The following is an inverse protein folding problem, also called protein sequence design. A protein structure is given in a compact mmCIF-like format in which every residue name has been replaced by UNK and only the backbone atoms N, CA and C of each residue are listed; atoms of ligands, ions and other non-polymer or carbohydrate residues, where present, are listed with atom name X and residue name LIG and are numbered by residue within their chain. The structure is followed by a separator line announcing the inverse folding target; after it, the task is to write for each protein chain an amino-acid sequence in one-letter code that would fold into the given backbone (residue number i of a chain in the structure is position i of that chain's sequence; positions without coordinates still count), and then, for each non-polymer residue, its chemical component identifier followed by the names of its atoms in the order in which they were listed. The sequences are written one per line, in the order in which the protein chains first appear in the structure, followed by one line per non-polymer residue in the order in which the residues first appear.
data_IF_629474079044
#
_entry.id   IF_629474079044
#
_cell.length_a   1.000
_cell.length_b   1.000
_cell.length_c   1.000
_cell.angle_alpha   90.00
_cell.angle_beta   90.00
_cell.angle_gamma   90.00
#
_symmetry.space_group_name_H-M   'P 1'
#
loop_
_entity.id
_entity.type
_entity.pdbx_description
1 polymer ?
#
# COMPACT_ATOMS: atom_id res chain seq x y z
N UNK A 1 15.41 0.36 2.87
CA UNK A 1 14.30 -0.90 1.78
C UNK A 1 13.11 -0.77 1.62
N UNK A 2 12.68 -0.77 0.73
CA UNK A 2 11.17 -0.06 0.12
C UNK A 2 10.50 -1.35 -0.90
N UNK A 3 8.87 -1.57 0.07
CA UNK A 3 8.08 -2.15 -0.75
C UNK A 3 7.07 -1.56 -0.98
N UNK A 4 6.96 -1.96 -2.31
CA UNK A 4 5.55 -1.56 -3.19
C UNK A 4 4.84 -1.97 -3.50
N UNK A 5 3.41 -2.44 -3.09
CA UNK A 5 2.51 -3.50 -3.22
C UNK A 5 1.42 -2.79 -4.24
N UNK A 6 1.04 -4.34 -4.99
CA UNK A 6 -0.12 -3.15 -6.13
C UNK A 6 0.97 -1.59 -6.54
N UNK A 7 1.78 -2.22 -7.21
CA UNK A 7 2.36 -1.05 -7.60
C UNK A 7 2.06 -0.35 -8.68
N UNK A 8 1.24 -1.08 -9.60
CA UNK A 8 0.50 -0.66 -10.85
C UNK A 8 1.64 -0.42 -11.80
N UNK A 9 2.04 1.06 -12.23
CA UNK A 9 3.55 1.72 -12.98
C UNK A 9 4.33 2.37 -12.36
N UNK A 10 4.30 2.12 -11.31
CA UNK A 10 5.88 1.96 -9.87
C UNK A 10 5.75 3.68 -9.63
N UNK A 11 4.98 4.52 -9.84
CA UNK A 11 5.00 5.37 -9.02
C UNK A 11 5.30 5.90 -7.35
N UNK A 12 5.06 5.62 -6.60
CA UNK A 12 5.70 5.38 -5.36
C UNK A 12 6.93 4.84 -5.25
N UNK A 13 7.36 3.60 -6.49
CA UNK A 13 8.79 3.25 -6.37
C UNK A 13 9.54 4.32 -6.79
N UNK A 14 9.52 5.36 -7.90
CA UNK A 14 10.24 6.15 -8.33
C UNK A 14 10.95 7.10 -7.20
N UNK A 15 9.53 7.73 -6.09
CA UNK A 15 9.98 8.42 -5.44
C UNK A 15 10.59 7.73 -4.42
N UNK A 16 10.18 7.00 -4.42
CA UNK A 16 11.38 5.87 -3.37
C UNK A 16 13.09 6.15 -3.43
N UNK A 17 13.42 5.77 -4.63
CA UNK A 17 14.25 5.95 -5.59
C UNK A 17 14.91 6.96 -5.60
N UNK A 18 14.26 7.95 -5.94
CA UNK A 18 14.33 9.63 -5.98
C UNK A 18 14.99 9.92 -4.27
N UNK A 19 14.50 9.11 -2.91
CA UNK A 19 14.53 9.76 -1.48
C UNK A 19 15.73 9.39 -1.48
N UNK A 20 16.18 8.35 -2.35
CA UNK A 20 17.70 7.32 -1.54
C UNK A 20 17.40 6.26 -1.18
N UNK A 21 16.63 5.06 -1.50
CA UNK A 21 16.41 4.04 -0.90
C UNK A 21 17.30 3.13 -1.62
N UNK A 22 18.07 2.22 -0.93
CA UNK A 22 18.60 1.34 -1.31
C UNK A 22 18.46 0.05 -2.02
N UNK A 23 17.34 -0.53 -2.34
CA UNK A 23 16.23 -1.65 -2.05
C UNK A 23 15.26 -1.02 -2.53
N UNK A 24 14.43 -1.09 -3.73
CA UNK A 24 13.03 -0.94 -4.18
C UNK A 24 12.06 -1.93 -4.90
N UNK A 25 11.56 -3.07 -4.00
CA UNK A 25 10.90 -3.84 -5.10
C UNK A 25 9.34 -3.59 -4.94
N UNK A 26 9.00 -3.42 -6.24
CA UNK A 26 7.73 -3.21 -6.45
C UNK A 26 6.67 -4.70 -6.80
N UNK A 27 5.51 -4.58 -6.82
CA UNK A 27 4.70 -6.32 -6.57
C UNK A 27 3.44 -5.78 -7.30
N UNK A 28 3.12 -6.51 -8.40
CA UNK A 28 1.81 -6.78 -8.74
C UNK A 28 1.10 -7.38 -8.93
N UNK A 29 0.25 -7.55 -9.51
CA UNK A 29 -0.15 -9.21 -10.13
C UNK A 29 -0.58 -9.13 -11.58
N UNK A 30 -0.62 -7.72 -12.36
CA UNK A 30 -0.24 -7.44 -13.62
C UNK A 30 1.11 -7.65 -14.59
N UNK A 31 1.09 -8.85 -14.94
CA UNK A 31 2.46 -8.34 -16.04
C UNK A 31 2.64 -7.43 -16.45
N UNK A 32 1.13 -6.40 -17.16
CA UNK A 32 1.36 -5.51 -18.16
C UNK A 32 1.82 -4.08 -16.96
N UNK A 33 1.51 -4.40 -15.84
CA UNK A 33 1.57 -3.51 -14.88
C UNK A 33 3.38 -3.50 -14.64
N UNK A 34 3.97 -4.23 -14.68
CA UNK A 34 5.22 -4.64 -14.12
C UNK A 34 5.99 -4.36 -15.51
N UNK A 35 5.71 -4.78 -16.49
CA UNK A 35 6.49 -4.38 -17.56
C UNK A 35 6.47 -2.86 -17.72
N UNK A 36 5.40 -2.06 -17.38
CA UNK A 36 4.97 -0.55 -17.70
C UNK A 36 6.16 -0.22 -16.25
N UNK A 37 6.42 -1.28 -15.58
CA UNK A 37 7.30 0.04 -13.81
C UNK A 37 8.64 -0.65 -14.28
N UNK A 38 9.31 -1.62 -14.95
CA UNK A 38 10.19 -1.88 -15.57
C UNK A 38 10.82 -1.31 -16.62
N UNK A 39 9.81 -0.61 -17.51
CA UNK A 39 10.12 0.33 -18.48
C UNK A 39 10.44 1.75 -17.95
N UNK A 40 9.27 2.05 -16.90
CA UNK A 40 9.57 3.34 -16.53
C UNK A 40 10.88 3.94 -15.61
N UNK A 41 11.12 2.46 -15.15
CA UNK A 41 12.75 2.44 -14.34
C UNK A 41 13.81 2.79 -15.10
N UNK A 42 14.01 1.73 -16.18
CA UNK A 42 14.69 2.31 -17.14
C UNK A 42 14.82 3.74 -17.80
N UNK A 43 13.72 4.20 -18.43
CA UNK A 43 13.81 5.94 -18.85
C UNK A 43 14.20 6.77 -17.53
N UNK A 44 13.85 6.51 -16.20
CA UNK A 44 14.18 7.51 -15.30
C UNK A 44 15.28 7.55 -14.96
N UNK A 45 15.92 6.31 -14.63
CA UNK A 45 16.61 5.62 -13.87
C UNK A 45 17.78 4.37 -14.37
N UNK A 46 18.58 4.89 -16.19
CA UNK A 46 19.32 4.07 -16.73
C UNK A 46 20.10 3.58 -15.69
N UNK A 47 20.36 1.86 -16.00
CA UNK A 47 21.45 1.27 -15.39
C UNK A 47 21.51 1.06 -13.66
N UNK A 48 20.35 1.83 -12.54
CA UNK A 48 20.03 1.12 -11.73
C UNK A 48 19.39 -0.03 -11.52
N UNK A 49 20.47 -0.25 -10.23
CA UNK A 49 20.30 -1.84 -9.91
C UNK A 49 19.45 -2.03 -8.96
N UNK A 50 19.21 -0.80 -7.62
CA UNK A 50 18.39 -0.97 -6.89
C UNK A 50 17.05 -1.02 -6.73
N UNK A 51 16.56 -1.43 -7.94
CA UNK A 51 15.00 -1.71 -8.38
C UNK A 51 15.10 -3.39 -8.77
N UNK A 52 13.62 -3.61 -8.22
CA UNK A 52 13.24 -5.15 -8.91
C UNK A 52 11.65 -5.29 -8.90
N UNK A 53 11.51 -5.67 -9.54
CA UNK A 53 10.18 -5.74 -9.65
C UNK A 53 9.32 -7.39 -10.05
N UNK A 54 8.34 -7.82 -9.00
CA UNK A 54 7.47 -9.08 -9.34
C UNK A 54 6.40 -8.92 -9.65
N UNK A 55 6.28 -9.83 -11.12
CA UNK A 55 4.84 -9.88 -11.05
C UNK A 55 4.04 -11.49 -10.24
N UNK A 56 3.49 -11.12 -9.01
CA UNK A 56 3.07 -11.71 -8.40
C UNK A 56 1.70 -11.29 -7.46
N UNK A 57 1.21 -12.54 -6.58
CA UNK A 57 -0.17 -11.75 -5.94
C UNK A 57 0.72 -11.36 -4.80
N UNK A 58 -0.12 -10.65 -4.43
CA UNK A 58 0.41 -9.39 -3.12
C UNK A 58 0.34 -10.80 -1.87
N UNK A 59 -0.43 -11.11 -1.41
CA UNK A 59 -0.50 -11.77 -0.08
C UNK A 59 0.48 -12.76 0.00
N UNK A 60 0.59 -13.88 -1.53
CA UNK A 60 1.93 -14.66 -1.84
C UNK A 60 2.96 -14.23 -1.36
N UNK A 61 3.61 -12.87 -2.20
CA UNK A 61 4.45 -12.57 -1.80
C UNK A 61 5.05 -11.64 -0.60
N UNK A 62 3.66 -11.45 0.07
CA UNK A 62 4.30 -11.07 1.55
C UNK A 62 4.44 -12.38 2.74
N UNK A 63 3.62 -13.03 2.38
CA UNK A 63 4.26 -14.42 2.81
C UNK A 63 5.88 -15.20 2.74
N UNK A 64 5.59 -14.93 2.09
CA UNK A 64 7.26 -15.61 1.55
C UNK A 64 8.18 -14.37 1.56
N UNK A 65 7.99 -13.08 1.83
CA UNK A 65 9.02 -11.63 2.11
C UNK A 65 9.88 -12.33 3.28
N UNK A 66 11.08 -11.75 2.98
CA UNK A 66 11.92 -11.64 4.41
C UNK A 66 11.32 -10.25 5.29
N UNK A 67 11.62 -10.36 6.46
CA UNK A 67 11.27 -9.32 7.35
C UNK A 67 12.88 -8.12 7.25
N UNK A 68 13.15 -7.29 5.69
CA UNK A 68 13.74 -6.79 5.68
C UNK A 68 13.42 -5.49 4.83
N UNK A 69 12.24 -4.88 4.88
CA UNK A 69 11.68 -3.45 4.63
C UNK A 69 11.58 -2.49 5.98
N UNK A 70 11.78 -1.43 5.54
CA UNK A 70 11.76 -0.32 6.57
C UNK A 70 10.63 0.49 6.32
N UNK A 71 10.29 0.48 5.20
CA UNK A 71 9.27 1.25 4.48
C UNK A 71 7.89 -0.08 3.34
N UNK A 72 6.76 0.01 3.78
CA UNK A 72 5.95 -0.62 2.71
C UNK A 72 4.69 0.41 2.74
N UNK A 73 4.87 0.09 1.33
CA UNK A 73 3.00 0.57 0.84
C UNK A 73 2.06 -0.45 0.79
N UNK A 74 1.52 -0.12 0.94
CA UNK A 74 -0.45 -1.35 0.37
C UNK A 74 -1.14 0.27 0.18
N UNK A 75 -1.24 0.01 -1.59
CA UNK A 75 -2.39 0.32 -2.34
C UNK A 75 -3.43 -0.02 -3.22
N UNK A 76 -3.83 -1.28 -2.69
CA UNK A 76 -4.58 -2.39 -3.12
C UNK A 76 -6.02 -1.60 -4.08
N UNK A 77 -6.22 -2.19 -5.13
CA UNK A 77 -7.73 -2.30 -5.48
C UNK A 77 -8.78 -2.10 -4.53
N UNK A 78 -10.18 -1.75 -5.01
CA UNK A 78 -10.95 -1.64 -3.79
C UNK A 78 -11.21 -2.83 -4.05
N UNK A 79 -11.63 -3.51 -2.90
CA UNK A 79 -12.00 -5.01 -2.15
C UNK A 79 -13.95 -4.82 -2.10
N UNK A 80 -14.14 -3.56 -1.67
CA UNK A 80 -15.73 -3.73 -1.92
C UNK A 80 -16.27 -2.75 -2.87
N UNK A 81 -16.88 -2.98 -3.90
CA UNK A 81 -17.79 -1.91 -4.93
C UNK A 81 -19.05 -1.31 -4.30
N UNK A 82 -19.49 -2.57 -3.39
CA UNK A 82 -20.95 -2.67 -2.98
C UNK A 82 -21.09 -2.63 -1.66
N UNK A 83 -22.23 -2.40 -0.57
CA UNK A 83 -22.30 -2.74 0.64
C UNK A 83 -22.47 -4.20 1.27
N UNK A 84 -22.86 -5.20 -0.01
CA UNK A 84 -23.03 -6.67 0.57
C UNK A 84 -21.68 -6.70 0.35
N UNK A 85 -20.77 -6.28 0.10
CA UNK A 85 -19.34 -7.05 -0.01
C UNK A 85 -18.63 -6.47 1.11
N UNK A 86 -19.03 -5.46 2.10
CA UNK A 86 -18.17 -4.52 3.23
C UNK A 86 -17.20 -5.56 4.09
N UNK A 87 -18.36 -6.51 4.93
CA UNK A 87 -17.67 -7.32 6.13
C UNK A 87 -16.58 -8.27 4.92
N UNK A 88 -16.60 -8.82 3.97
CA UNK A 88 -15.30 -9.77 3.24
C UNK A 88 -14.33 -8.35 2.79
N UNK A 89 -14.54 -7.18 2.41
CA UNK A 89 -13.46 -6.23 2.30
C UNK A 89 -12.69 -5.80 3.49
N UNK A 90 -13.64 -5.63 4.73
CA UNK A 90 -12.51 -5.22 5.78
C UNK A 90 -11.97 -6.59 6.17
N UNK A 91 -12.34 -7.75 6.32
CA UNK A 91 -11.50 -8.73 6.74
C UNK A 91 -10.38 -9.13 5.18
N UNK A 92 -10.31 -8.52 4.64
CA UNK A 92 -9.21 -8.51 3.25
C UNK A 92 -7.68 -7.44 3.59
N UNK A 93 -8.22 -6.35 4.17
CA UNK A 93 -7.66 -4.96 4.75
C UNK A 93 -7.02 -5.33 5.91
N UNK A 94 -7.76 -5.88 6.70
CA UNK A 94 -7.31 -6.50 7.99
C UNK A 94 -6.34 -7.42 7.84
N UNK A 95 -6.20 -8.81 6.84
CA UNK A 95 -5.46 -9.89 6.88
C UNK A 95 -4.24 -8.98 5.97
N UNK A 96 -4.30 -8.10 4.71
CA UNK A 96 -3.09 -7.31 4.04
C UNK A 96 -2.72 -6.93 4.99
N UNK A 97 -2.97 -5.70 6.34
CA UNK A 97 -2.21 -4.94 7.34
C UNK A 97 -1.66 -5.90 7.90
N UNK A 98 -2.17 -7.01 8.35
CA UNK A 98 -1.45 -8.17 9.30
C UNK A 98 -0.14 -8.63 8.61
N UNK A 99 -0.28 -8.88 7.49
CA UNK A 99 1.03 -9.49 6.92
C UNK A 99 1.63 -8.76 6.98
N UNK A 100 1.48 -7.34 6.20
CA UNK A 100 2.65 -6.08 6.14
C UNK A 100 3.10 -5.70 7.99
N UNK A 101 2.66 -5.84 8.97
CA UNK A 101 2.99 -5.49 10.31
C UNK A 101 3.89 -6.73 10.73
N UNK A 102 3.62 -8.21 10.25
CA UNK A 102 4.29 -8.91 10.29
C UNK A 102 6.26 -8.71 9.43
N UNK A 103 5.82 -8.12 9.03
CA UNK A 103 6.90 -7.99 7.75
C UNK A 103 7.69 -7.04 7.64
N UNK A 104 7.10 -5.71 8.02
CA UNK A 104 8.19 -4.45 8.17
C UNK A 104 9.16 -4.71 9.52
N UNK A 105 10.04 -4.18 9.67
CA UNK A 105 11.16 -3.54 11.02
C UNK A 105 10.63 -3.03 11.56
N UNK A 106 10.79 -3.23 12.60
CA UNK A 106 11.12 -2.44 13.84
C UNK A 106 11.09 -0.79 13.49
N UNK A 107 10.71 0.03 13.99
CA UNK A 107 10.91 2.04 13.37
C UNK A 107 10.07 1.63 12.32
N UNK A 108 9.71 0.91 11.70
CA UNK A 108 9.36 1.25 9.97
C UNK A 108 8.24 1.96 10.13
N UNK A 109 8.37 2.15 8.72
CA UNK A 109 6.95 3.30 7.95
C UNK A 109 5.82 2.66 7.34
N UNK A 110 4.71 2.21 7.91
CA UNK A 110 3.40 1.68 6.80
C UNK A 110 2.62 2.87 6.23
N UNK A 111 2.77 2.46 4.72
CA UNK A 111 1.55 3.33 4.14
C UNK A 111 0.51 2.41 3.66
N UNK A 112 -0.92 2.64 4.44
CA UNK A 112 -1.85 2.23 3.91
C UNK A 112 -3.02 2.23 3.35
N UNK A 113 -3.61 2.16 2.36
CA UNK A 113 -5.01 2.55 1.59
C UNK A 113 -5.85 1.93 1.24
N UNK A 114 -7.54 2.60 1.17
CA UNK A 114 -7.97 2.46 0.81
C UNK A 114 -9.18 2.94 -0.34
N UNK A 115 -9.30 2.63 -1.46
CA UNK A 115 -10.31 3.40 -2.48
C UNK A 115 -11.39 3.17 -2.33
N UNK A 116 -11.65 2.03 -1.51
CA UNK A 116 -13.71 1.62 -1.43
C UNK A 116 -14.46 2.85 -1.08
N UNK A 117 -15.30 3.02 -1.65
CA UNK A 117 -16.61 4.69 -1.24
C UNK A 117 -16.93 3.55 -0.23
N UNK A 118 -17.68 2.35 -0.45
CA UNK A 118 -18.11 1.92 0.96
C UNK A 118 -17.49 1.83 2.42
N UNK A 119 -16.18 1.60 2.41
CA UNK A 119 -15.41 1.75 3.73
C UNK A 119 -15.29 3.10 3.86
N UNK A 120 -15.75 2.98 4.96
CA UNK A 120 -15.61 4.56 5.84
C UNK A 120 -14.16 4.81 6.35
N UNK A 121 -13.71 5.87 6.87
CA UNK A 121 -12.64 6.29 7.52
C UNK A 121 -12.92 5.38 8.66
N UNK A 122 -13.75 4.85 9.16
CA UNK A 122 -13.48 4.59 10.63
C UNK A 122 -13.34 2.82 10.65
N UNK A 123 -13.85 2.49 9.76
CA UNK A 123 -14.03 0.87 9.33
C UNK A 123 -12.47 0.52 8.69
N UNK A 124 -12.29 1.36 8.16
CA UNK A 124 -10.43 1.07 7.41
C UNK A 124 -9.67 1.06 8.81
N UNK A 125 -9.72 2.62 9.52
CA UNK A 125 -8.87 2.61 10.61
C UNK A 125 -9.32 1.64 11.56
N UNK A 126 -10.44 0.71 11.95
CA UNK A 126 -10.66 -0.15 12.81
C UNK A 126 -10.23 -1.79 12.05
N UNK A 127 -10.19 -1.84 10.94
CA UNK A 127 -9.39 -2.78 10.08
C UNK A 127 -7.74 -2.62 10.38
N UNK A 128 -7.06 -1.62 10.24
CA UNK A 128 -5.82 -1.74 10.43
C UNK A 128 -5.47 -1.65 11.88
N UNK A 129 -6.13 -0.99 12.60
CA UNK A 129 -6.24 -1.59 14.66
C UNK A 129 -6.51 -2.85 14.60
N UNK A 130 -7.14 -3.71 14.08
CA UNK A 130 -7.42 -5.10 14.12
C UNK A 130 -5.85 -5.81 14.10
N UNK A 131 -5.70 -5.28 12.26
CA UNK A 131 -4.31 -5.88 11.93
C UNK A 131 -2.96 -5.72 12.89
N UNK A 132 -2.93 -4.99 13.83
CA UNK A 132 -1.83 -4.50 14.36
C UNK A 132 -1.90 -5.15 15.80
N UNK A 133 -3.44 -5.71 16.42
CA UNK A 133 -3.44 -5.76 17.42
C UNK A 133 -2.73 -7.57 16.97
N UNK A 134 -4.12 -8.25 15.88
CA UNK A 134 -3.70 -9.03 15.72
C UNK A 134 -1.88 -9.98 15.49
N UNK A 135 -1.17 -9.21 14.52
CA UNK A 135 0.45 -8.75 14.96
C UNK A 135 1.19 -8.43 15.96
N UNK A 136 0.59 -8.30 17.06
CA UNK A 136 1.12 -8.04 18.22
C UNK A 136 2.38 -6.94 18.33
N UNK A 137 1.54 -5.87 17.44
CA UNK A 137 2.61 -4.73 17.38
C UNK A 137 1.89 -3.34 17.74
N UNK A 138 2.71 -2.53 18.06
CA UNK A 138 2.35 -1.53 18.43
C UNK A 138 2.65 -0.07 17.08
N UNK A 139 1.60 0.58 17.14
CA UNK A 139 1.47 1.56 16.50
C UNK A 139 0.85 2.77 16.62
N UNK A 140 1.49 4.09 15.64
CA UNK A 140 0.87 5.22 15.55
C UNK A 140 0.47 5.97 14.25
N UNK A 141 0.19 6.06 14.28
CA UNK A 141 -0.65 7.44 13.36
C UNK A 141 0.23 8.57 13.20
N UNK A 142 1.16 8.41 11.97
CA UNK A 142 1.46 10.07 12.04
C UNK A 142 1.28 11.12 11.35
N UNK A 143 0.32 10.26 9.84
CA UNK A 143 -0.70 10.84 9.05
C UNK A 143 -2.14 10.34 8.98
N UNK A 144 -3.01 10.81 8.34
CA UNK A 144 -4.39 10.40 7.89
C UNK A 144 -4.08 11.27 6.69
N UNK A 145 -4.22 10.58 5.87
CA UNK A 145 -4.17 11.00 4.33
C UNK A 145 -5.66 10.78 3.54
N UNK A 146 -5.72 11.94 2.31
CA UNK A 146 -7.16 11.68 2.33
C UNK A 146 -6.93 12.20 0.14
N UNK A 147 -7.85 11.94 -0.41
CA UNK A 147 -7.66 12.70 -2.06
C UNK A 147 -6.73 14.07 -1.91
N UNK A 148 -5.41 13.81 -2.77
CA UNK A 148 -4.59 15.01 -3.50
C UNK A 148 -5.51 16.38 -3.86
N UNK A 149 -4.89 17.26 -4.43
CA UNK A 149 -5.59 18.29 -5.06
C UNK A 149 -5.83 17.68 -6.88
N UNK A 150 -5.48 17.12 -7.14
CA UNK A 150 -5.05 16.46 -8.55
C UNK A 150 -6.26 15.68 -8.88
N UNK A 151 -6.74 14.76 -7.83
CA UNK A 151 -8.23 14.43 -7.50
C UNK A 151 -9.18 15.04 -6.67
N UNK A 152 -9.80 16.24 -7.66
CA UNK A 152 -10.53 17.09 -6.25
C UNK A 152 -12.21 16.46 -6.00
N UNK A 153 -12.26 16.78 -4.87
CA UNK A 153 -13.71 16.25 -4.75
C UNK A 153 -14.61 17.87 -5.19
N UNK A 154 -15.81 17.51 -5.90
CA UNK A 154 -16.77 17.85 -6.11
C UNK A 154 -17.71 18.63 -4.89
N UNK A 155 -17.92 19.65 -4.30
CA UNK A 155 -18.48 19.76 -3.36
C UNK A 155 -20.35 19.55 -3.50
N UNK A 156 -20.44 19.22 -4.71
CA UNK A 156 -22.31 18.83 -4.66
C UNK A 156 -22.05 17.24 -4.97
N UNK A 157 -20.96 16.36 -5.14
CA UNK A 157 -20.81 15.20 -5.32
C UNK A 157 -20.07 14.54 -4.32
N UNK A 158 -20.23 14.40 -2.63
CA UNK A 158 -19.49 13.99 -1.75
C UNK A 158 -19.05 12.40 -1.76
N UNK A 159 -19.66 11.91 -2.50
CA UNK A 159 -19.34 10.31 -2.91
C UNK A 159 -18.18 10.17 -4.08
N UNK A 160 -17.74 11.56 -4.25
CA UNK A 160 -16.44 11.96 -5.02
C UNK A 160 -15.39 11.20 -4.22
N UNK A 161 -15.62 11.74 -2.32
CA UNK A 161 -14.52 11.38 -1.44
C UNK A 161 -14.69 9.80 -0.82
N UNK A 162 -13.65 9.45 -1.69
CA UNK A 162 -13.67 7.64 -1.47
C UNK A 162 -12.30 7.23 -1.33
N UNK A 163 -10.84 8.12 -0.90
CA UNK A 163 -9.41 7.66 -0.74
C UNK A 163 -9.27 7.75 0.89
N UNK A 164 -8.66 7.08 1.45
CA UNK A 164 -8.73 6.94 2.61
C UNK A 164 -7.38 6.57 2.94
N UNK A 165 -6.14 7.04 3.48
CA UNK A 165 -4.76 7.00 3.59
C UNK A 165 -4.38 7.11 5.00
N UNK A 166 -3.65 5.68 5.72
CA UNK A 166 -2.64 6.24 6.87
C UNK A 166 -1.50 5.92 6.80
N UNK A 167 -0.38 6.72 7.12
CA UNK A 167 0.86 6.66 7.28
C UNK A 167 1.39 6.30 8.95
N UNK A 168 1.57 4.84 9.70
CA UNK A 168 2.26 4.49 10.51
C UNK A 168 3.45 4.51 10.90
N UNK A 169 3.97 4.60 11.68
CA UNK A 169 4.99 4.36 12.45
C UNK A 169 4.47 3.24 13.44
N UNK A 170 5.55 1.94 13.31
CA UNK A 170 5.43 0.60 13.73
C UNK A 170 6.60 0.33 14.08
N UNK A 171 6.14 0.31 16.42
CA UNK A 171 7.24 -0.17 17.06
C UNK A 171 7.17 -1.96 16.95
#
# INVERSE_FOLDING_TARGET
RVLNMFCYTGGFSFYAMRGGARLVRSVDSSAKAIELTNRNVQLNYPGDTRHQAFCEDAFKYLEGADNQYDLIILDPPAFAKHRGALHNALKGYTRLNQKAFEKIEKGGILFTFSCSQVVTKDHFRNAVFTAAALAKRKVRILHQLHQPADHPINIYHPEGEYLKGLVLYVE
#
